data_IF_517537460131
#
_entry.id   IF_517537460131
#
_cell.length_a   1.000
_cell.length_b   1.000
_cell.length_c   1.000
_cell.angle_alpha   90.00
_cell.angle_beta   90.00
_cell.angle_gamma   90.00
#
_symmetry.space_group_name_H-M   'P 1'
#
loop_
_entity.id
_entity.type
_entity.pdbx_description
1 polymer ?
#
# COMPACT_ATOMS: atom_id res chain seq x y z
N UNK A 1 28.33 2.63 6.93
CA UNK A 1 27.87 3.00 8.47
C UNK A 1 27.08 3.43 8.54
N UNK A 2 26.81 4.70 8.12
CA UNK A 2 25.85 5.39 7.87
C UNK A 2 24.22 5.16 7.37
N UNK A 3 24.75 4.28 6.29
CA UNK A 3 23.56 4.36 5.62
C UNK A 3 22.92 2.95 6.34
N UNK A 4 23.57 2.35 7.53
CA UNK A 4 22.87 0.84 7.98
C UNK A 4 22.24 1.14 9.77
N UNK A 5 22.18 2.79 10.25
CA UNK A 5 21.79 2.90 11.42
C UNK A 5 20.77 4.13 11.21
N UNK A 6 21.10 4.97 10.16
CA UNK A 6 19.97 5.73 9.90
C UNK A 6 19.25 5.82 8.84
N UNK A 7 17.92 6.21 8.26
CA UNK A 7 16.51 6.47 7.79
C UNK A 7 17.46 7.40 6.58
N UNK A 8 17.58 6.47 5.22
CA UNK A 8 17.87 7.27 4.23
C UNK A 8 16.05 7.27 3.19
N UNK A 9 16.12 6.10 3.27
CA UNK A 9 14.68 6.36 2.23
C UNK A 9 13.07 5.89 3.20
N UNK A 10 13.20 5.28 4.57
CA UNK A 10 12.19 4.81 5.38
C UNK A 10 11.71 5.77 6.21
N UNK A 11 11.56 6.87 6.06
CA UNK A 11 11.54 7.80 7.00
C UNK A 11 11.66 9.35 6.97
N UNK A 12 11.54 10.35 7.54
CA UNK A 12 12.86 11.86 7.43
C UNK A 12 13.92 11.22 7.79
N UNK A 13 14.81 12.25 6.74
CA UNK A 13 16.45 11.63 7.30
C UNK A 13 17.14 12.40 8.12
N UNK A 14 17.68 11.24 9.22
CA UNK A 14 18.40 11.13 10.31
C UNK A 14 17.36 10.89 11.25
N UNK A 15 16.55 10.16 10.62
CA UNK A 15 15.62 8.99 12.07
C UNK A 15 16.86 7.63 11.98
N UNK A 16 16.73 7.43 13.20
CA UNK A 16 17.14 5.65 13.77
C UNK A 16 16.50 4.41 13.26
N UNK A 17 17.59 3.68 12.65
CA UNK A 17 16.60 2.21 12.14
C UNK A 17 17.00 1.67 13.41
N UNK A 18 16.42 1.59 14.46
CA UNK A 18 16.63 0.92 15.60
C UNK A 18 15.69 0.19 15.87
N UNK A 19 13.99 -0.08 15.32
CA UNK A 19 13.42 -0.48 16.08
C UNK A 19 12.87 -1.58 15.31
N UNK A 20 12.88 -2.91 15.97
CA UNK A 20 12.55 -4.06 15.66
C UNK A 20 11.22 -4.46 15.13
N UNK A 21 10.74 -4.48 13.89
CA UNK A 21 9.62 -5.25 13.82
C UNK A 21 9.36 -6.38 14.69
N UNK A 22 7.90 -6.26 15.73
CA UNK A 22 8.01 -7.57 16.28
C UNK A 22 6.52 -8.95 16.45
N UNK A 23 5.51 -7.40 15.88
CA UNK A 23 4.48 -8.24 15.95
C UNK A 23 3.85 -8.68 14.74
N UNK A 24 4.64 -8.38 13.61
CA UNK A 24 3.97 -8.89 12.53
C UNK A 24 5.03 -10.29 12.01
N UNK A 25 4.68 -11.53 11.98
CA UNK A 25 5.15 -12.97 11.57
C UNK A 25 6.39 -12.91 10.28
N UNK A 26 5.91 -12.19 9.02
CA UNK A 26 7.09 -11.96 7.78
C UNK A 26 7.60 -11.11 7.93
N UNK A 27 7.54 -10.15 9.00
CA UNK A 27 8.57 -8.93 9.52
C UNK A 27 9.90 -9.63 10.19
N UNK A 28 9.76 -10.78 10.76
CA UNK A 28 10.78 -11.11 11.35
C UNK A 28 12.22 -11.43 11.10
N UNK A 29 12.76 -10.09 12.20
CA UNK A 29 14.61 -9.53 12.07
C UNK A 29 14.28 -8.06 11.48
N UNK A 30 13.21 -7.93 10.97
CA UNK A 30 13.31 -6.31 9.76
C UNK A 30 13.56 -5.32 11.36
N UNK A 31 14.03 -4.35 10.53
CA UNK A 31 14.50 -3.28 11.49
C UNK A 31 14.84 -1.93 10.82
N UNK A 32 13.50 -0.82 11.43
CA UNK A 32 13.26 0.10 10.56
C UNK A 32 13.21 1.09 11.68
N UNK A 33 12.21 2.15 10.98
CA UNK A 33 12.35 3.79 12.36
C UNK A 33 11.03 3.28 13.01
N UNK A 34 11.21 4.22 14.21
CA UNK A 34 9.89 3.49 15.63
C UNK A 34 8.90 3.92 14.35
N UNK A 35 8.14 4.85 14.33
CA UNK A 35 7.10 5.12 13.39
C UNK A 35 6.74 4.31 12.46
N UNK A 36 7.60 4.15 11.20
CA UNK A 36 7.40 2.93 10.16
C UNK A 36 6.81 1.87 10.66
N UNK A 37 7.57 1.29 12.18
CA UNK A 37 7.30 -0.04 12.82
C UNK A 37 5.93 0.43 13.11
N UNK A 38 5.55 1.34 13.78
CA UNK A 38 4.26 1.24 14.65
C UNK A 38 3.50 1.83 13.64
N UNK A 39 3.13 2.10 12.28
CA UNK A 39 2.31 1.86 11.08
C UNK A 39 2.18 1.09 10.71
N UNK A 40 3.58 0.33 10.23
CA UNK A 40 3.16 -1.17 10.07
C UNK A 40 2.51 -1.91 11.04
N UNK A 41 2.62 -2.47 12.27
CA UNK A 41 2.05 -2.56 13.04
C UNK A 41 0.18 -2.33 13.64
N UNK A 42 0.12 -0.85 13.10
CA UNK A 42 -1.13 -0.28 13.25
C UNK A 42 -1.94 -1.21 11.96
N UNK A 43 -1.37 -1.21 10.44
CA UNK A 43 -2.32 -1.76 9.25
C UNK A 43 -2.50 -3.17 9.36
N UNK A 44 -1.55 -3.97 10.22
CA UNK A 44 -1.13 -5.63 10.29
C UNK A 44 -2.68 -5.72 11.27
N UNK A 45 -2.34 -5.00 12.59
CA UNK A 45 -3.51 -5.15 13.44
C UNK A 45 -5.11 -5.15 12.93
N UNK A 46 -4.98 -3.91 11.92
CA UNK A 46 -6.30 -3.50 11.36
C UNK A 46 -7.02 -5.06 10.61
N UNK A 47 -5.88 -4.79 9.44
CA UNK A 47 -6.40 -6.17 8.53
C UNK A 47 -6.75 -7.48 9.31
N UNK A 48 -6.17 -7.96 10.05
CA UNK A 48 -6.23 -9.27 10.85
C UNK A 48 -7.29 -9.31 11.87
N UNK A 49 -8.17 -7.97 12.46
CA UNK A 49 -8.96 -7.66 12.99
C UNK A 49 -10.38 -7.94 12.60
N UNK A 50 -10.13 -7.12 11.46
CA UNK A 50 -11.12 -7.38 9.74
C UNK A 50 -11.25 -8.35 8.85
N UNK A 51 -10.24 -9.33 9.27
CA UNK A 51 -10.70 -10.88 8.77
C UNK A 51 -9.81 -10.54 6.78
N UNK A 52 -9.54 -9.27 6.86
CA UNK A 52 -8.80 -9.06 5.37
C UNK A 52 -7.47 -9.68 4.85
N UNK A 53 -6.77 -10.33 5.89
CA UNK A 53 -5.79 -11.42 5.54
C UNK A 53 -6.18 -11.88 4.31
N UNK A 54 -4.95 -12.15 3.02
CA UNK A 54 -5.40 -13.38 2.31
C UNK A 54 -6.04 -12.37 1.02
N UNK A 55 -6.31 -11.38 1.05
CA UNK A 55 -7.37 -10.20 0.17
C UNK A 55 -6.64 -10.11 -0.97
N UNK A 56 -7.04 -10.20 -2.22
CA UNK A 56 -6.43 -9.00 -3.13
C UNK A 56 -6.56 -7.75 -3.27
N UNK A 57 -5.21 -6.87 -3.52
CA UNK A 57 -4.91 -5.99 -3.00
C UNK A 57 -4.22 -4.98 -4.47
N UNK A 58 -4.82 -3.60 -4.50
CA UNK A 58 -3.92 -3.09 -5.34
C UNK A 58 -3.05 -1.77 -4.48
N UNK A 59 -1.80 -1.84 -4.64
CA UNK A 59 -0.87 -1.28 -4.03
C UNK A 59 -0.04 -0.18 -4.62
N UNK A 60 -0.40 0.66 -3.97
CA UNK A 60 0.44 2.27 -4.84
C UNK A 60 0.54 3.10 -3.84
N UNK A 61 1.89 3.30 -4.01
CA UNK A 61 3.36 3.80 -4.07
C UNK A 61 4.22 3.29 -3.29
N UNK A 62 5.30 3.99 -2.65
CA UNK A 62 6.59 3.65 -2.52
C UNK A 62 6.66 2.62 -1.15
N UNK A 63 5.88 1.65 -1.26
CA UNK A 63 6.10 0.52 -0.10
C UNK A 63 5.62 -1.18 -0.24
N UNK A 64 6.65 -1.15 -1.81
CA UNK A 64 6.23 -2.75 -2.68
C UNK A 64 5.92 -4.18 -1.31
N UNK A 65 6.81 -3.78 -0.25
CA UNK A 65 6.86 -4.55 0.81
C UNK A 65 5.34 -4.90 1.84
N UNK A 66 4.59 -3.83 1.64
CA UNK A 66 3.71 -3.71 2.31
C UNK A 66 2.78 -5.26 2.00
N UNK A 67 2.24 -5.21 0.84
CA UNK A 67 1.52 -6.63 0.39
C UNK A 67 1.81 -7.94 0.90
N UNK A 68 3.18 -8.31 0.74
CA UNK A 68 4.31 -9.10 1.57
C UNK A 68 4.13 -9.43 3.16
N UNK A 69 4.65 -8.55 3.64
CA UNK A 69 3.84 -8.13 4.95
C UNK A 69 2.81 -8.34 5.56
N UNK A 70 2.01 -7.99 5.35
CA UNK A 70 0.35 -8.13 5.15
C UNK A 70 0.32 -8.94 4.68
N UNK A 71 0.08 -10.39 4.21
CA UNK A 71 0.08 -11.71 4.15
C UNK A 71 -1.54 -10.90 2.77
N UNK A 72 -1.12 -10.31 1.79
CA UNK A 72 -2.12 -10.04 1.06
C UNK A 72 -1.62 -10.75 -0.53
N UNK A 73 -2.54 -10.63 -1.46
CA UNK A 73 -2.19 -11.49 -2.98
C UNK A 73 -2.57 -9.94 -4.00
N UNK A 74 -1.60 -9.72 -4.52
CA UNK A 74 -1.77 -8.65 -5.75
C UNK A 74 -2.40 -9.14 -6.33
N UNK A 75 -3.50 -8.02 -6.76
CA UNK A 75 -4.39 -7.95 -7.52
C UNK A 75 -4.35 -7.59 -8.98
N UNK A 76 -3.19 -7.25 -9.01
CA UNK A 76 -2.50 -6.54 -10.76
C UNK A 76 -0.60 -7.42 -10.85
N UNK A 77 -0.53 -7.04 -11.69
CA UNK A 77 0.57 -7.47 -12.13
C UNK A 77 1.76 -7.22 -11.46
N UNK A 78 2.42 -6.19 -10.87
CA UNK A 78 3.32 -5.39 -9.95
C UNK A 78 2.25 -4.79 -8.55
N UNK A 79 3.39 -5.16 -7.39
CA UNK A 79 3.28 -4.65 -5.97
C UNK A 79 3.78 -3.03 -6.02
N UNK A 80 4.19 -2.61 -7.42
CA UNK A 80 4.76 -1.15 -7.23
C UNK A 80 4.83 -0.76 -8.75
N UNK A 81 2.97 -0.49 -8.88
CA UNK A 81 2.29 -0.20 -10.23
C UNK A 81 2.96 1.25 -10.52
N UNK A 82 3.43 2.20 -9.56
CA UNK A 82 3.82 3.63 -9.90
C UNK A 82 5.25 3.71 -9.58
N UNK A 83 5.80 2.78 -9.90
CA UNK A 83 7.45 2.98 -10.38
C UNK A 83 7.24 3.05 -12.07
N UNK A 84 8.64 4.13 -12.39
CA UNK A 84 8.73 3.99 -13.60
C UNK A 84 9.18 3.29 -14.97
N UNK A 85 9.64 1.99 -14.23
CA UNK A 85 9.39 0.66 -15.77
C UNK A 85 8.16 -0.18 -15.60
N UNK A 86 7.38 0.47 -14.85
CA UNK A 86 5.98 0.26 -14.93
C UNK A 86 5.50 1.97 -16.10
N UNK A 87 4.99 1.21 -17.41
CA UNK A 87 3.97 2.21 -18.48
C UNK A 87 2.79 2.41 -17.80
N UNK A 88 2.11 3.56 -17.89
CA UNK A 88 0.99 4.22 -17.77
C UNK A 88 0.45 3.47 -18.31
N UNK A 89 0.22 3.20 -19.68
CA UNK A 89 -0.40 1.91 -20.67
C UNK A 89 -0.86 0.73 -20.34
N UNK A 90 0.29 -0.05 -19.28
CA UNK A 90 0.20 -1.46 -18.87
C UNK A 90 -0.37 -1.18 -17.18
N UNK A 91 -0.40 -0.08 -17.18
CA UNK A 91 -1.29 0.11 -15.45
C UNK A 91 -2.99 0.17 -16.30
N UNK A 92 -3.13 0.97 -16.81
CA UNK A 92 -4.39 1.28 -17.32
C UNK A 92 -5.06 0.49 -17.99
N UNK A 93 -4.48 -0.60 -18.24
CA UNK A 93 -4.53 -1.73 -18.98
C UNK A 93 -4.78 -2.85 -17.99
N UNK A 94 -3.95 -3.19 -16.95
CA UNK A 94 -4.06 -3.90 -15.77
C UNK A 94 -4.67 -3.51 -14.78
N UNK A 95 -5.81 -2.09 -14.82
CA UNK A 95 -7.00 -1.71 -14.16
C UNK A 95 -7.98 -2.05 -14.93
N UNK A 96 -8.13 -1.72 -16.46
CA UNK A 96 -9.01 -1.78 -17.17
C UNK A 96 -9.54 -3.45 -17.08
N UNK A 97 -8.83 -4.43 -17.36
CA UNK A 97 -9.07 -5.95 -16.61
C UNK A 97 -8.98 -6.27 -15.97
N UNK A 98 -9.23 -5.83 -14.86
CA UNK A 98 -9.95 -6.44 -13.46
C UNK A 98 -11.31 -7.07 -13.75
N UNK A 99 -11.50 -7.67 -13.13
CA UNK A 99 -12.67 -8.60 -12.73
C UNK A 99 -13.48 -7.62 -12.08
N UNK A 100 -14.67 -7.24 -12.46
CA UNK A 100 -15.46 -6.31 -11.64
C UNK A 100 -16.22 -6.93 -10.35
N UNK A 101 -16.34 -8.17 -10.19
CA UNK A 101 -16.33 -8.71 -9.32
C UNK A 101 -15.31 -9.12 -8.53
N UNK A 102 -14.03 -8.88 -8.93
CA UNK A 102 -13.31 -9.17 -7.68
C UNK A 102 -12.88 -8.07 -6.74
N UNK A 103 -12.96 -6.44 -6.37
CA UNK A 103 -13.39 -5.52 -5.96
C UNK A 103 -11.92 -5.91 -4.63
N UNK A 104 -10.70 -5.34 -5.35
CA UNK A 104 -9.30 -5.90 -4.66
C UNK A 104 -9.66 -4.70 -3.34
N UNK A 105 -9.02 -5.02 -2.30
CA UNK A 105 -8.18 -3.90 -1.01
C UNK A 105 -7.26 -3.00 -2.10
N UNK A 106 -7.73 -1.78 -1.39
CA UNK A 106 -6.87 -0.59 -2.35
C UNK A 106 -6.30 -0.02 -0.97
N UNK A 107 -4.40 -0.26 -0.87
CA UNK A 107 -3.49 0.35 -0.06
C UNK A 107 -2.83 1.21 -0.72
N UNK A 108 -2.79 2.59 -0.64
CA UNK A 108 -2.07 3.87 -0.93
C UNK A 108 -1.11 4.20 0.10
N UNK A 109 0.11 4.51 0.11
CA UNK A 109 1.27 4.71 1.03
C UNK A 109 0.62 6.60 0.19
N UNK A 110 0.92 7.61 0.92
CA UNK A 110 0.16 8.69 0.80
C UNK A 110 1.32 9.69 0.25
N UNK A 111 2.55 9.70 0.59
CA UNK A 111 3.85 10.09 -0.36
C UNK A 111 4.54 9.33 -1.49
N UNK A 112 3.31 9.74 -2.38
CA UNK A 112 4.26 9.78 -3.22
C UNK A 112 4.48 10.72 -3.84
N UNK A 113 5.54 11.46 -4.19
CA UNK A 113 6.02 13.14 -4.93
C UNK A 113 5.77 13.14 -5.88
N UNK A 114 4.69 13.92 -6.36
CA UNK A 114 4.42 14.29 -7.74
C UNK A 114 5.67 13.84 -8.57
N UNK A 115 6.03 12.82 -9.52
CA UNK A 115 6.52 12.82 -10.66
C UNK A 115 5.29 12.63 -11.47
N UNK A 116 5.16 13.41 -12.80
CA UNK A 116 4.58 13.11 -13.96
C UNK A 116 3.50 12.30 -13.82
N UNK A 117 4.41 11.08 -14.24
CA UNK A 117 4.11 10.15 -14.64
C UNK A 117 3.13 9.32 -13.51
N UNK A 118 3.59 9.00 -12.29
CA UNK A 118 3.03 8.92 -10.94
C UNK A 118 1.17 9.59 -10.86
N UNK A 119 1.68 10.88 -10.77
CA UNK A 119 0.41 11.63 -11.43
C UNK A 119 -0.89 10.84 -11.87
N UNK A 120 -0.26 10.32 -12.88
CA UNK A 120 -1.42 10.17 -14.17
C UNK A 120 -1.62 8.49 -14.28
N UNK A 121 -0.90 7.36 -13.17
CA UNK A 121 -1.20 6.68 -12.90
C UNK A 121 -2.40 6.79 -11.33
N UNK A 122 -1.79 7.65 -10.55
CA UNK A 122 -2.26 8.04 -9.72
C UNK A 122 -4.00 8.40 -9.98
N UNK A 123 -4.26 9.16 -11.03
CA UNK A 123 -5.77 9.91 -11.80
C UNK A 123 -6.60 8.54 -11.93
N UNK A 124 -5.55 7.82 -13.13
CA UNK A 124 -6.51 6.08 -13.24
C UNK A 124 -6.76 5.31 -12.15
N UNK A 125 -5.79 5.04 -11.02
CA UNK A 125 -6.67 4.64 -9.70
C UNK A 125 -7.43 5.26 -9.13
N UNK A 126 -7.68 6.83 -8.89
CA UNK A 126 -8.99 7.55 -8.63
C UNK A 126 -10.12 7.11 -9.33
N UNK A 127 -9.57 7.05 -10.74
CA UNK A 127 -11.12 6.74 -11.51
C UNK A 127 -11.87 5.43 -10.91
N UNK A 128 -10.99 4.60 -11.02
CA UNK A 128 -11.37 2.64 -10.16
C UNK A 128 -11.61 3.75 -9.09
N UNK A 129 -11.06 3.82 -8.47
CA UNK A 129 -11.53 4.15 -7.08
C UNK A 129 -13.34 5.05 -6.37
N UNK A 130 -12.92 5.82 -8.06
CA UNK A 130 -14.49 6.39 -7.76
C UNK A 130 -15.98 4.91 -7.06
N UNK A 131 -15.67 3.80 -7.91
CA UNK A 131 -16.35 2.39 -7.79
C UNK A 131 -16.71 2.33 -6.22
N UNK A 132 -16.14 3.29 -5.39
CA UNK A 132 -15.53 3.04 -3.75
C UNK A 132 -16.46 3.68 -2.68
N UNK A 133 -17.29 4.28 -3.66
CA UNK A 133 -17.76 5.69 -2.85
C UNK A 133 -17.03 6.14 -1.67
N UNK A 134 -15.80 6.31 -1.74
CA UNK A 134 -14.69 6.88 -0.91
C UNK A 134 -14.67 6.13 0.68
N UNK A 135 -15.07 4.72 0.54
CA UNK A 135 -14.76 4.18 1.31
C UNK A 135 -13.59 3.84 2.35
N UNK A 136 -13.22 4.91 2.79
CA UNK A 136 -12.04 5.05 3.35
C UNK A 136 -11.63 4.10 5.13
N UNK A 137 -11.69 2.85 5.19
CA UNK A 137 -11.76 1.97 6.36
C UNK A 137 -10.86 1.86 7.53
N UNK A 138 -9.81 2.67 6.73
CA UNK A 138 -8.01 2.66 8.05
C UNK A 138 -7.24 4.12 7.68
N UNK A 139 -7.28 4.67 8.13
CA UNK A 139 -5.61 5.53 7.91
C UNK A 139 -4.85 5.95 8.99
N UNK A 140 -3.49 5.97 8.68
CA UNK A 140 -2.73 6.17 9.48
C UNK A 140 -1.56 7.07 9.06
N UNK A 141 -0.61 7.70 9.86
CA UNK A 141 0.82 8.40 8.82
C UNK A 141 1.65 7.88 7.47
N UNK A 142 0.93 6.48 7.60
CA UNK A 142 2.10 5.77 6.21
C UNK A 142 1.22 4.82 5.10
N UNK A 143 -0.01 5.09 5.78
CA UNK A 143 -1.33 4.11 5.07
C UNK A 143 -2.27 4.54 4.66
N UNK A 144 -3.31 4.43 3.76
CA UNK A 144 -4.60 4.38 3.74
C UNK A 144 -5.50 3.31 3.06
N UNK A 145 -6.38 3.19 3.72
CA UNK A 145 -7.02 1.40 3.14
C UNK A 145 -8.54 2.04 2.92
N UNK A 146 -8.51 1.78 1.40
CA UNK A 146 -9.87 1.36 1.05
C UNK A 146 -10.72 0.33 0.33
N UNK A 147 -11.74 0.02 1.17
CA UNK A 147 -12.77 -1.47 0.22
C UNK A 147 -14.00 -0.90 -0.10
N UNK A 148 -14.21 -1.79 -1.06
CA UNK A 148 -15.17 -1.82 -2.01
C UNK A 148 -16.62 -1.94 -0.62
N UNK A 149 -17.59 -1.12 -1.27
CA UNK A 149 -18.67 -1.10 -0.24
C UNK A 149 -19.52 -2.18 -1.20
N UNK A 150 -19.98 -3.04 -0.02
CA UNK A 150 -20.57 -4.11 -0.04
C UNK A 150 -22.00 -4.79 -0.56
N UNK A 151 -22.34 -2.88 -0.54
CA UNK A 151 -23.72 -2.70 -1.45
C UNK A 151 -23.54 -1.56 -1.95
N UNK A 152 -23.18 -1.26 -2.88
CA UNK A 152 -23.40 -0.24 -4.33
C UNK A 152 -24.74 0.60 -3.81
N UNK A 153 -24.82 1.51 -3.74
CA UNK A 153 -26.54 1.71 -3.30
C UNK A 153 -27.06 1.99 -5.33
N UNK A 154 -28.71 0.93 -4.67
CA UNK A 154 -29.18 0.77 -6.42
C UNK A 154 -29.74 2.24 -6.95
#
# INVERSE_FOLDING_TARGET
LFHFQYSFVDGADGQARDTQVTGIPRARGMVTTAANAHSLQQLYDFLQQNGLAGQKVIQFGKAPGVCYLMNLEPAIFSLWPDLDSNTTERFDEAMTNLDPDEQPLIIVHPDFNGEVLAARKYDILLDYMAYYDDNKVFENDNYVVYEADENPAE
#
